data_IF_853278115272
#
_entry.id   IF_853278115272
#
_cell.length_a   1.000
_cell.length_b   1.000
_cell.length_c   1.000
_cell.angle_alpha   90.00
_cell.angle_beta   90.00
_cell.angle_gamma   90.00
#
_symmetry.space_group_name_H-M   'P 1'
#
loop_
_entity.id
_entity.type
_entity.pdbx_description
1 polymer ?
#
# COMPACT_ATOMS: atom_id res chain seq x y z
N UNK A 1 60.63 -15.70 -3.05
CA UNK A 1 59.95 -15.64 -2.37
C UNK A 1 58.57 -14.86 -3.23
N UNK A 2 57.75 -15.52 -3.65
CA UNK A 2 57.13 -14.85 -4.23
C UNK A 2 56.05 -14.45 -3.61
N UNK A 3 55.39 -13.08 -3.68
CA UNK A 3 53.99 -12.33 -3.13
C UNK A 3 53.21 -13.10 -3.31
N UNK A 4 52.15 -13.50 -2.82
CA UNK A 4 50.90 -14.29 -2.80
C UNK A 4 50.14 -12.70 -2.99
N UNK A 5 49.69 -12.25 -4.67
CA UNK A 5 48.67 -11.67 -4.61
C UNK A 5 47.61 -11.92 -4.16
N UNK A 6 46.85 -11.20 -2.96
CA UNK A 6 45.52 -11.45 -2.43
C UNK A 6 44.57 -10.96 -3.50
N UNK A 7 44.41 -11.63 -4.21
CA UNK A 7 42.89 -11.33 -5.31
C UNK A 7 41.60 -10.70 -4.24
N UNK A 8 41.60 -9.81 -4.37
CA UNK A 8 40.88 -8.90 -3.55
C UNK A 8 39.37 -9.24 -4.39
N UNK A 9 38.35 -10.64 -3.99
CA UNK A 9 37.71 -11.02 -4.48
C UNK A 9 36.48 -9.40 -4.49
N UNK A 10 36.18 -9.16 -5.32
CA UNK A 10 35.82 -7.65 -6.19
C UNK A 10 33.93 -8.40 -5.08
N UNK A 11 33.69 -7.21 -4.47
CA UNK A 11 32.38 -7.26 -3.89
C UNK A 11 31.51 -7.37 -4.71
N UNK A 12 30.79 -8.79 -4.31
CA UNK A 12 29.42 -9.61 -5.09
C UNK A 12 28.53 -7.89 -5.13
N UNK A 13 28.14 -7.25 -6.39
CA UNK A 13 27.06 -6.75 -6.49
C UNK A 13 25.59 -7.31 -6.54
N UNK A 14 24.88 -7.31 -5.52
CA UNK A 14 23.63 -7.31 -4.85
C UNK A 14 22.54 -7.19 -5.45
N UNK A 15 21.68 -7.90 -6.62
CA UNK A 15 20.57 -7.61 -7.16
C UNK A 15 19.03 -7.03 -6.41
N UNK A 16 18.30 -6.24 -6.09
CA UNK A 16 17.15 -5.78 -5.55
C UNK A 16 16.43 -6.01 -6.48
N UNK A 17 15.12 -6.94 -6.50
CA UNK A 17 13.92 -6.65 -7.71
C UNK A 17 13.14 -6.17 -6.88
N UNK A 18 12.50 -5.14 -6.95
CA UNK A 18 11.46 -4.61 -6.91
C UNK A 18 10.13 -4.55 -7.98
N UNK A 19 9.16 -5.31 -7.10
CA UNK A 19 7.85 -5.46 -7.85
C UNK A 19 6.54 -4.48 -7.54
N UNK A 20 6.27 -3.99 -8.23
CA UNK A 20 4.98 -2.90 -7.67
C UNK A 20 3.45 -2.87 -8.91
N UNK A 21 2.49 -2.20 -8.64
CA UNK A 21 1.51 -2.20 -9.43
C UNK A 21 1.47 -1.30 -9.92
N UNK A 22 1.96 0.19 -10.04
CA UNK A 22 2.05 1.34 -10.85
C UNK A 22 1.17 2.45 -10.10
N UNK A 23 1.08 2.47 -8.95
CA UNK A 23 0.29 3.56 -8.34
C UNK A 23 0.59 4.75 -8.18
N UNK A 24 -0.01 5.77 -8.09
CA UNK A 24 0.72 7.12 -8.34
C UNK A 24 1.93 7.00 -6.44
N UNK A 25 2.17 6.29 -6.04
CA UNK A 25 3.41 6.44 -4.71
C UNK A 25 4.70 5.60 -5.64
N UNK A 26 4.30 4.89 -6.61
CA UNK A 26 5.49 3.92 -6.98
C UNK A 26 6.59 4.88 -7.41
N UNK A 27 6.87 6.29 -7.70
CA UNK A 27 8.25 6.75 -7.59
C UNK A 27 8.50 7.40 -6.23
N UNK A 28 7.65 7.45 -5.27
CA UNK A 28 7.89 7.58 -4.30
C UNK A 28 8.47 6.76 -3.19
N UNK A 29 8.08 5.26 -4.00
CA UNK A 29 8.02 4.04 -3.29
C UNK A 29 9.31 3.91 -3.97
N UNK A 30 9.97 3.63 -5.38
CA UNK A 30 11.57 3.67 -5.66
C UNK A 30 12.65 4.51 -4.99
N UNK A 31 12.31 5.78 -4.92
CA UNK A 31 12.80 6.53 -4.08
C UNK A 31 13.57 6.42 -3.19
N UNK A 32 12.35 5.60 -1.87
CA UNK A 32 12.86 5.85 -0.43
C UNK A 32 13.22 4.64 -0.29
N UNK A 33 12.80 3.48 -1.12
CA UNK A 33 13.85 2.41 -1.19
C UNK A 33 15.18 2.72 -1.65
N UNK A 34 15.66 3.48 -2.61
CA UNK A 34 16.82 3.63 -2.74
C UNK A 34 17.64 4.46 -1.83
N UNK A 35 17.10 5.23 -1.40
CA UNK A 35 17.63 6.16 -0.30
C UNK A 35 17.86 5.76 1.09
N UNK A 36 16.68 4.71 1.91
CA UNK A 36 16.81 3.99 2.99
C UNK A 36 18.32 3.18 2.47
N UNK A 37 18.11 2.44 1.47
CA UNK A 37 19.41 1.09 1.32
C UNK A 37 20.71 2.02 1.10
N UNK A 38 20.53 3.15 0.53
CA UNK A 38 21.81 4.47 0.05
C UNK A 38 22.47 4.77 1.99
N UNK A 39 21.21 5.33 2.76
CA UNK A 39 21.63 5.18 3.89
C UNK A 39 22.62 4.24 4.97
N UNK A 40 22.29 3.08 4.46
CA UNK A 40 22.93 1.77 5.12
C UNK A 40 24.09 1.23 4.38
N UNK A 41 24.62 2.46 3.29
CA UNK A 41 25.63 1.87 2.60
C UNK A 41 26.06 1.52 1.47
N UNK A 42 24.45 0.95 0.88
CA UNK A 42 24.36 0.65 -0.69
C UNK A 42 24.34 1.10 -1.34
N UNK A 43 24.78 1.55 -2.12
CA UNK A 43 25.29 2.21 -3.31
C UNK A 43 25.18 2.03 -4.44
N UNK A 44 23.70 2.05 -4.97
CA UNK A 44 23.69 1.61 -6.65
C UNK A 44 24.90 2.04 -7.65
N UNK A 45 25.13 0.85 -8.16
CA UNK A 45 26.05 0.95 -9.28
C UNK A 45 27.47 0.71 -8.91
N UNK A 46 27.55 0.08 -7.32
CA UNK A 46 29.01 0.18 -6.60
C UNK A 46 28.68 -1.09 -5.85
N UNK A 47 28.09 -1.63 -5.12
CA UNK A 47 27.73 -2.78 -4.16
C UNK A 47 26.05 -3.19 -4.74
N UNK A 48 25.60 -2.47 -4.83
CA UNK A 48 23.93 -2.92 -5.49
C UNK A 48 23.39 -2.62 -6.83
N UNK A 49 22.70 -3.31 -7.69
CA UNK A 49 21.66 -2.57 -9.10
C UNK A 49 20.49 -2.99 -8.62
N UNK A 50 19.66 -1.96 -9.04
CA UNK A 50 18.01 -2.34 -9.35
C UNK A 50 17.17 -2.79 -10.39
N UNK A 51 16.42 -3.49 -10.08
CA UNK A 51 15.47 -4.59 -11.17
C UNK A 51 14.09 -3.62 -10.90
N UNK A 52 13.68 -2.93 -11.41
CA UNK A 52 12.27 -2.21 -11.28
C UNK A 52 11.09 -3.17 -12.13
N UNK A 53 10.11 -3.52 -11.61
CA UNK A 53 8.89 -4.39 -12.20
C UNK A 53 7.95 -3.56 -11.84
N UNK A 54 7.33 -2.65 -12.88
CA UNK A 54 5.75 -1.99 -12.69
C UNK A 54 5.01 -2.65 -13.25
N UNK A 55 3.61 -3.31 -12.83
CA UNK A 55 2.91 -3.65 -13.82
C UNK A 55 1.58 -2.60 -14.27
N UNK A 56 2.21 -1.35 -14.19
CA UNK A 56 1.58 -0.03 -15.22
C UNK A 56 -0.20 -0.12 -14.83
N UNK A 57 -0.43 -0.69 -13.70
CA UNK A 57 -2.07 -0.55 -13.70
C UNK A 57 -2.32 -2.06 -14.01
N UNK A 58 -1.31 -2.56 -14.83
CA UNK A 58 -2.52 -4.05 -14.96
C UNK A 58 -1.54 -5.59 -14.25
N UNK A 59 -2.41 -5.63 -13.31
CA UNK A 59 -2.53 -6.65 -11.98
C UNK A 59 -2.38 -8.18 -13.21
N UNK A 60 -2.72 -8.53 -14.24
CA UNK A 60 -2.36 -9.73 -14.84
C UNK A 60 -1.11 -9.59 -15.59
N UNK A 61 -0.17 -8.45 -15.53
CA UNK A 61 1.12 -8.90 -15.89
C UNK A 61 2.26 -9.14 -14.61
N UNK A 62 1.54 -9.15 -13.38
CA UNK A 62 2.54 -9.45 -12.22
C UNK A 62 3.06 -10.26 -11.93
N UNK A 63 2.23 -11.73 -12.41
CA UNK A 63 3.02 -13.20 -12.57
C UNK A 63 4.28 -13.27 -13.34
N UNK A 64 4.12 -12.60 -14.49
CA UNK A 64 4.82 -12.29 -15.56
C UNK A 64 6.52 -12.01 -15.33
N UNK A 65 6.15 -10.45 -14.29
CA UNK A 65 7.08 -10.16 -14.01
C UNK A 65 8.04 -10.18 -13.26
N UNK A 66 6.54 -11.05 -12.00
CA UNK A 66 7.27 -11.99 -10.85
C UNK A 66 8.52 -13.08 -11.62
N UNK A 67 8.07 -13.55 -12.48
CA UNK A 67 8.65 -14.71 -12.90
C UNK A 67 10.67 -14.11 -13.63
N UNK A 68 10.25 -12.98 -14.18
CA UNK A 68 11.51 -12.18 -14.76
C UNK A 68 12.45 -12.32 -13.82
N UNK A 69 11.79 -11.37 -12.69
CA UNK A 69 13.09 -11.49 -11.16
C UNK A 69 13.41 -12.58 -11.01
N UNK A 70 12.67 -13.40 -10.95
CA UNK A 70 13.50 -14.82 -10.86
C UNK A 70 14.14 -15.50 -11.58
N UNK A 71 13.94 -15.36 -12.59
CA UNK A 71 14.98 -15.75 -14.16
C UNK A 71 16.16 -14.55 -14.05
N UNK A 72 16.10 -13.58 -13.32
CA UNK A 72 17.21 -12.50 -13.34
C UNK A 72 17.81 -12.66 -11.53
N UNK A 73 17.13 -13.62 -11.63
CA UNK A 73 18.69 -14.55 -10.14
C UNK A 73 18.75 -13.71 -9.07
N UNK A 74 17.57 -12.75 -8.67
CA UNK A 74 17.63 -11.58 -7.88
C UNK A 74 18.00 -11.89 -6.67
N UNK A 75 18.91 -11.15 -5.91
CA UNK A 75 19.32 -11.74 -4.47
C UNK A 75 18.02 -11.32 -3.35
N UNK A 76 17.07 -10.56 -3.44
CA UNK A 76 16.07 -10.10 -3.04
C UNK A 76 14.58 -9.25 -3.60
N UNK A 77 13.52 -9.84 -3.19
CA UNK A 77 12.62 -9.33 -4.25
C UNK A 77 11.80 -8.21 -3.08
N UNK A 78 11.53 -7.05 -3.25
CA UNK A 78 10.69 -5.87 -2.55
C UNK A 78 9.51 -5.93 -3.27
N UNK A 79 8.49 -6.28 -2.33
CA UNK A 79 7.03 -6.60 -3.01
C UNK A 79 6.38 -5.46 -2.39
N UNK A 80 5.52 -4.15 -3.59
CA UNK A 80 4.95 -3.08 -2.47
C UNK A 80 3.08 -3.50 -3.00
N UNK A 81 2.34 -3.61 -1.83
CA UNK A 81 0.77 -4.09 -1.57
C UNK A 81 0.57 -5.98 -2.27
N UNK A 82 -0.39 -6.29 -1.66
CA UNK A 82 -0.71 -7.61 -1.62
C UNK A 82 -0.61 -8.45 -2.93
N UNK A 83 -1.39 -7.40 -4.10
CA UNK A 83 -1.09 -8.22 -5.65
C UNK A 83 -0.07 -8.56 -5.69
N UNK A 84 1.24 -7.49 -5.78
CA UNK A 84 2.46 -7.80 -5.83
C UNK A 84 3.42 -9.07 -5.57
N UNK A 85 2.71 -8.86 -3.74
CA UNK A 85 3.39 -10.16 -2.85
C UNK A 85 3.30 -11.29 -2.99
N UNK A 86 1.68 -11.44 -3.56
CA UNK A 86 1.27 -12.75 -4.09
C UNK A 86 1.84 -13.64 -5.12
N UNK A 87 2.02 -12.43 -6.16
CA UNK A 87 3.13 -13.06 -7.47
C UNK A 87 4.07 -13.34 -7.09
N UNK A 88 5.02 -12.52 -6.25
CA UNK A 88 6.15 -12.70 -5.88
C UNK A 88 6.46 -14.49 -5.09
N UNK A 89 5.32 -14.37 -4.06
CA UNK A 89 5.28 -15.58 -3.41
C UNK A 89 4.63 -16.76 -4.10
N UNK A 90 4.13 -16.82 -5.11
CA UNK A 90 3.67 -17.79 -5.97
C UNK A 90 4.49 -18.04 -6.83
N UNK A 91 5.81 -16.99 -7.80
CA UNK A 91 7.09 -17.37 -8.58
C UNK A 91 7.95 -17.74 -7.59
N UNK A 92 8.58 -17.56 -6.76
CA UNK A 92 9.43 -18.24 -5.78
C UNK A 92 9.26 -18.86 -4.42
N UNK A 93 10.25 -19.81 -3.65
CA UNK A 93 9.92 -20.30 -2.67
C UNK A 93 11.48 -20.09 -2.06
N UNK A 94 12.49 -20.06 -2.78
CA UNK A 94 14.07 -19.50 -2.55
C UNK A 94 14.42 -17.91 -2.22
N UNK A 95 13.96 -17.11 -3.24
CA UNK A 95 14.78 -15.55 -3.36
C UNK A 95 13.65 -15.35 -2.31
N UNK A 96 14.17 -14.48 -1.25
CA UNK A 96 13.91 -13.90 -0.25
C UNK A 96 13.26 -12.29 -0.66
N UNK A 97 11.93 -12.57 0.16
CA UNK A 97 10.88 -11.59 -0.27
C UNK A 97 10.41 -10.57 1.07
N UNK A 98 11.05 -9.15 0.87
CA UNK A 98 10.34 -8.22 1.62
C UNK A 98 9.33 -7.73 1.10
N UNK A 99 8.04 -7.78 2.14
CA UNK A 99 6.66 -7.08 1.56
C UNK A 99 6.23 -5.48 2.59
N UNK A 100 5.89 -5.28 1.75
CA UNK A 100 5.14 -3.88 2.53
C UNK A 100 3.91 -3.73 1.51
N UNK A 101 2.94 -4.40 2.65
CA UNK A 101 1.65 -4.32 2.72
C UNK A 101 0.70 -4.41 3.99
N UNK A 102 -0.41 -3.78 3.11
CA UNK A 102 -1.95 -4.28 3.84
C UNK A 102 -1.71 -4.96 5.58
N UNK A 103 -2.14 -5.95 5.11
CA UNK A 103 -2.60 -7.14 6.44
C UNK A 103 -1.58 -8.50 5.42
N UNK A 104 -0.55 -8.40 5.93
CA UNK A 104 -0.15 -9.59 4.97
C UNK A 104 -0.41 -11.28 5.83
N UNK A 105 -1.11 -11.33 6.96
CA UNK A 105 -1.63 -12.20 7.79
C UNK A 105 -3.16 -12.65 7.08
N UNK A 106 -3.91 -12.06 7.08
CA UNK A 106 -5.27 -11.44 6.66
C UNK A 106 -5.39 -11.86 5.30
N UNK A 107 -4.59 -11.87 4.24
CA UNK A 107 -3.81 -12.26 3.10
C UNK A 107 -3.50 -13.13 2.77
N UNK A 108 -2.83 -14.48 3.62
CA UNK A 108 -2.58 -15.23 3.98
C UNK A 108 -0.81 -15.01 3.15
N UNK A 109 -0.47 -13.77 2.98
CA UNK A 109 0.67 -13.62 2.58
C UNK A 109 1.55 -14.66 3.60
N UNK A 110 1.52 -14.64 5.22
CA UNK A 110 2.16 -15.32 5.92
C UNK A 110 1.25 -15.87 6.87
N UNK A 111 1.99 -16.82 7.83
CA UNK A 111 0.96 -17.31 8.77
C UNK A 111 1.07 -16.95 10.22
N UNK A 112 1.89 -15.97 10.31
CA UNK A 112 1.63 -14.79 11.36
C UNK A 112 2.78 -13.42 11.10
N UNK A 113 2.60 -12.46 11.64
CA UNK A 113 3.59 -11.24 12.09
C UNK A 113 5.17 -11.21 13.10
N UNK A 114 4.91 -12.23 13.65
CA UNK A 114 6.03 -12.55 14.36
C UNK A 114 6.72 -13.72 14.26
N UNK A 115 6.48 -14.52 13.32
CA UNK A 115 6.62 -15.79 12.62
C UNK A 115 6.77 -16.25 11.35
N UNK A 116 7.16 -15.08 10.35
CA UNK A 116 6.31 -15.32 8.84
C UNK A 116 6.91 -16.70 8.18
N UNK A 117 7.58 -17.51 8.86
CA UNK A 117 7.86 -18.45 7.75
C UNK A 117 8.10 -18.53 6.93
N UNK A 118 9.49 -19.47 5.91
CA UNK A 118 9.71 -19.71 4.31
C UNK A 118 10.72 -18.49 4.10
N UNK A 119 9.99 -17.87 3.17
CA UNK A 119 10.87 -16.97 2.44
C UNK A 119 10.98 -15.68 2.40
N UNK A 120 9.51 -14.94 3.20
CA UNK A 120 9.13 -13.74 3.24
C UNK A 120 8.80 -13.03 4.25
N UNK A 121 9.51 -11.49 4.69
CA UNK A 121 9.31 -10.96 5.61
C UNK A 121 8.67 -9.53 5.45
N UNK A 122 9.01 -8.62 6.09
CA UNK A 122 8.39 -7.03 5.79
C UNK A 122 8.04 -5.97 6.40
N UNK A 123 6.62 -5.13 5.93
CA UNK A 123 5.93 -4.15 6.91
C UNK A 123 4.74 -4.61 6.44
N UNK A 124 3.73 -4.88 7.59
CA UNK A 124 2.57 -4.24 7.69
C UNK A 124 1.82 -3.03 7.88
N UNK A 125 1.14 -2.83 6.79
CA UNK A 125 0.60 -1.17 7.22
C UNK A 125 -0.66 -1.27 7.75
N UNK A 126 -1.15 -1.82 8.18
CA UNK A 126 -2.81 -1.96 8.73
C UNK A 126 -3.86 -1.43 8.07
N UNK A 127 -3.61 -1.79 6.90
CA UNK A 127 -4.93 -1.34 6.20
C UNK A 127 -6.15 -1.57 6.67
N UNK A 128 -6.48 -2.95 6.53
CA UNK A 128 -7.71 -3.28 6.96
C UNK A 128 -8.63 -2.56 8.74
N UNK A 129 -7.79 -2.63 9.83
CA UNK A 129 -7.96 -1.70 11.18
C UNK A 129 -8.39 -0.05 10.33
N UNK A 130 -7.45 0.08 9.67
CA UNK A 130 -7.54 1.50 9.05
C UNK A 130 -8.43 2.11 8.57
N UNK A 131 -8.75 1.30 7.67
CA UNK A 131 -10.26 1.33 7.04
C UNK A 131 -11.24 1.50 7.66
N UNK A 132 -11.66 0.78 8.65
CA UNK A 132 -12.23 1.16 9.91
C UNK A 132 -12.20 2.34 10.39
N UNK A 133 -11.13 2.67 10.66
CA UNK A 133 -10.85 3.70 11.13
C UNK A 133 -11.61 5.24 10.32
N UNK A 134 -11.43 5.14 8.66
CA UNK A 134 -12.06 5.97 8.52
C UNK A 134 -13.40 6.14 8.31
N UNK A 135 -14.18 5.11 8.79
CA UNK A 135 -15.34 5.33 8.70
C UNK A 135 -15.66 5.83 9.75
N UNK A 136 -15.03 5.95 11.54
CA UNK A 136 -15.21 6.85 12.37
C UNK A 136 -14.61 8.21 12.12
N UNK A 137 -13.12 8.82 11.33
CA UNK A 137 -13.28 10.04 10.81
C UNK A 137 -14.42 10.40 10.31
N UNK A 138 -14.64 9.74 9.22
CA UNK A 138 -15.93 9.94 8.24
C UNK A 138 -17.26 10.62 9.36
N UNK A 139 -17.60 9.88 10.40
CA UNK A 139 -18.87 10.42 10.90
C UNK A 139 -18.58 11.80 11.91
N UNK A 140 -17.14 11.75 12.27
CA UNK A 140 -17.01 13.02 12.81
C UNK A 140 -16.61 14.32 12.00
N UNK A 141 -16.40 13.99 10.51
CA UNK A 141 -16.33 15.24 9.89
C UNK A 141 -17.71 14.95 9.09
N UNK A 142 -18.63 14.27 8.94
CA UNK A 142 -19.70 14.42 8.74
C UNK A 142 -20.62 13.99 9.49
N UNK A 143 -21.33 14.54 10.42
CA UNK A 143 -22.27 14.45 11.59
C UNK A 143 -23.43 13.70 10.65
N UNK A 144 -23.99 14.03 10.12
CA UNK A 144 -25.04 13.64 8.84
C UNK A 144 -24.86 12.26 8.39
N UNK A 145 -24.16 11.87 8.29
CA UNK A 145 -23.45 11.25 7.13
C UNK A 145 -24.47 9.33 7.33
N UNK A 146 -24.86 8.78 6.88
CA UNK A 146 -25.79 7.65 7.00
C UNK A 146 -24.98 6.44 6.98
N UNK A 147 -24.65 6.34 5.54
CA UNK A 147 -24.05 5.62 4.76
C UNK A 147 -22.84 5.45 4.23
N UNK A 148 -22.08 4.75 4.30
CA UNK A 148 -20.77 4.62 4.01
C UNK A 148 -20.75 3.42 2.76
N UNK A 149 -20.55 3.56 1.68
CA UNK A 149 -19.78 2.86 0.62
C UNK A 149 -18.16 2.27 0.37
N UNK A 150 -18.27 1.34 -0.17
CA UNK A 150 -16.73 0.21 -0.05
C UNK A 150 -16.53 0.15 -1.47
N UNK A 151 -14.94 0.60 -1.92
CA UNK A 151 -14.56 0.21 -3.38
C UNK A 151 -13.07 -0.26 -2.96
N UNK A 152 -13.16 -1.75 -3.40
CA UNK A 152 -12.25 -2.36 -3.71
C UNK A 152 -11.95 -3.23 -5.01
N UNK A 153 -11.08 -3.74 -5.05
CA UNK A 153 -10.48 -4.78 -6.46
C UNK A 153 -11.21 -6.19 -6.25
N UNK A 154 -11.85 -6.41 -7.08
CA UNK A 154 -12.33 -8.17 -7.06
C UNK A 154 -11.58 -9.48 -7.18
N UNK A 155 -10.40 -8.55 -7.75
CA UNK A 155 -9.20 -9.85 -7.67
C UNK A 155 -8.38 -10.09 -7.04
N UNK A 156 -8.66 -9.76 -4.96
CA UNK A 156 -8.26 -9.98 -4.11
C UNK A 156 -9.37 -9.88 -3.15
N UNK A 157 -10.31 -11.09 -3.19
CA UNK A 157 -11.34 -11.88 -2.37
C UNK A 157 -10.61 -11.67 -0.72
N UNK A 158 -9.43 -12.13 -0.63
CA UNK A 158 -9.66 -12.42 0.94
C UNK A 158 -9.24 -10.73 1.47
N UNK A 159 -8.50 -9.98 1.10
CA UNK A 159 -8.17 -8.89 1.19
C UNK A 159 -9.15 -7.69 1.23
N UNK A 160 -10.25 -8.14 0.30
CA UNK A 160 -11.78 -7.24 -0.06
C UNK A 160 -12.56 -7.50 1.24
N UNK A 161 -12.48 -8.95 1.72
CA UNK A 161 -13.11 -9.64 3.12
C UNK A 161 -12.16 -8.92 4.49
N UNK A 162 -11.39 -8.73 4.66
CA UNK A 162 -10.83 -8.49 5.91
C UNK A 162 -10.77 -6.59 5.99
N UNK A 163 -10.85 -5.88 4.79
CA UNK A 163 -11.21 -4.70 4.64
C UNK A 163 -12.74 -4.75 5.54
N UNK A 164 -13.54 -5.29 4.76
CA UNK A 164 -15.03 -5.10 4.65
C UNK A 164 -15.65 -5.72 6.29
N UNK A 165 -14.61 -6.23 6.94
CA UNK A 165 -15.09 -7.25 8.14
C UNK A 165 -14.78 -5.64 8.95
N UNK A 166 -13.34 -5.09 8.97
CA UNK A 166 -13.40 -4.04 9.85
C UNK A 166 -14.06 -2.62 9.49
N UNK A 167 -14.70 -2.38 8.11
CA UNK A 167 -15.34 -1.23 7.86
C UNK A 167 -16.89 -1.56 8.50
N UNK A 168 -17.25 -2.54 8.35
CA UNK A 168 -18.60 -3.41 9.28
C UNK A 168 -18.42 -3.01 10.53
N UNK A 169 -17.33 -3.68 11.28
CA UNK A 169 -17.28 -3.58 12.93
C UNK A 169 -16.98 -2.00 13.19
N UNK A 170 -16.54 -1.31 12.71
CA UNK A 170 -16.63 0.47 12.65
C UNK A 170 -17.84 1.06 12.37
N UNK A 171 -18.86 0.40 11.64
CA UNK A 171 -19.66 1.44 11.26
C UNK A 171 -20.84 0.62 12.31
N UNK A 172 -20.55 0.09 12.84
CA UNK A 172 -21.89 -0.40 13.69
C UNK A 172 -21.97 0.65 15.04
N UNK A 173 -20.76 0.71 16.18
CA UNK A 173 -21.28 1.71 16.79
C UNK A 173 -21.02 3.30 16.41
N UNK A 174 -20.72 3.75 14.83
CA UNK A 174 -21.02 4.94 14.40
C UNK A 174 -22.47 5.04 14.29
N UNK A 175 -23.29 3.91 14.05
CA UNK A 175 -24.85 3.62 13.37
C UNK A 175 -24.74 4.18 11.91
N UNK A 176 -23.45 4.31 11.20
CA UNK A 176 -23.50 4.04 9.57
C UNK A 176 -23.90 3.21 9.14
N UNK A 177 -24.14 2.63 8.19
CA UNK A 177 -24.96 1.49 7.18
C UNK A 177 -23.49 1.38 6.34
N UNK A 178 -22.83 0.34 6.26
CA UNK A 178 -22.15 0.21 4.87
C UNK A 178 -22.34 -0.47 3.71
N UNK A 179 -22.80 0.30 3.14
CA UNK A 179 -23.02 -0.27 1.65
C UNK A 179 -23.14 1.10 1.03
N UNK A 180 -23.23 0.86 -0.76
CA UNK A 180 -22.74 -0.44 -1.39
C UNK A 180 -21.35 -0.96 -1.39
N UNK A 181 -21.28 -1.78 -1.16
CA UNK A 181 -19.63 -2.51 -1.67
C UNK A 181 -19.86 -2.90 -2.62
N UNK A 182 -19.14 -1.90 -3.52
CA UNK A 182 -19.12 -2.20 -5.33
C UNK A 182 -17.43 -3.08 -5.39
N UNK A 183 -16.68 -3.72 -5.88
CA UNK A 183 -15.38 -4.38 -6.46
C UNK A 183 -15.38 -3.50 -7.50
N UNK A 184 -14.25 -3.50 -8.17
CA UNK A 184 -13.62 -3.15 -9.37
C UNK A 184 -12.79 -4.41 -10.01
N UNK A 185 -12.44 -4.90 -11.33
CA UNK A 185 -11.53 -5.13 -11.88
C UNK A 185 -10.66 -4.08 -12.34
N UNK A 186 -10.98 -2.90 -12.87
CA UNK A 186 -9.99 -2.30 -13.41
C UNK A 186 -11.18 -0.86 -13.72
N UNK A 187 -10.15 0.05 -14.29
CA UNK A 187 -10.45 1.68 -14.33
C UNK A 187 -12.27 1.59 -15.02
N UNK A 188 -11.88 1.26 -15.97
CA UNK A 188 -13.23 1.00 -17.30
C UNK A 188 -14.59 0.59 -16.20
N UNK A 189 -14.54 0.38 -14.99
CA UNK A 189 -15.76 0.00 -14.23
C UNK A 189 -16.25 1.08 -12.99
N UNK A 190 -15.04 2.02 -13.39
CA UNK A 190 -15.12 3.38 -12.17
C UNK A 190 -16.20 4.10 -12.22
N UNK A 191 -16.63 4.30 -13.33
CA UNK A 191 -17.83 5.30 -13.90
C UNK A 191 -19.18 4.18 -13.17
N UNK A 192 -19.46 3.18 -13.54
CA UNK A 192 -20.71 2.80 -13.11
C UNK A 192 -20.37 1.99 -11.43
N UNK A 193 -19.18 2.02 -11.20
CA UNK A 193 -19.00 2.07 -9.48
C UNK A 193 -19.98 2.64 -8.51
N UNK A 194 -19.13 4.24 -8.93
CA UNK A 194 -19.74 5.55 -8.65
C UNK A 194 -21.33 5.78 -9.01
N UNK A 195 -21.78 5.95 -10.01
CA UNK A 195 -22.76 5.98 -10.43
C UNK A 195 -23.73 4.71 -9.00
N UNK A 196 -23.29 3.80 -9.05
CA UNK A 196 -23.98 2.44 -8.05
C UNK A 196 -24.13 3.31 -6.42
N UNK A 197 -22.58 3.83 -6.47
CA UNK A 197 -22.48 4.90 -5.12
C UNK A 197 -23.64 6.14 -4.49
N UNK A 198 -23.89 6.51 -5.86
CA UNK A 198 -25.19 7.42 -5.72
C UNK A 198 -26.38 7.65 -5.92
N UNK A 199 -27.07 5.95 -6.79
CA UNK A 199 -28.01 5.63 -6.58
C UNK A 199 -28.61 4.81 -5.38
N UNK A 200 -27.47 4.31 -4.64
CA UNK A 200 -27.40 3.62 -3.24
C UNK A 200 -27.92 4.87 -2.36
N UNK A 201 -27.28 5.94 -2.41
CA UNK A 201 -27.07 7.02 -1.38
C UNK A 201 -26.12 7.18 -0.64
N UNK A 202 -24.81 6.69 -1.10
CA UNK A 202 -23.43 6.63 -0.32
C UNK A 202 -23.45 8.50 0.11
N UNK A 203 -23.30 8.87 1.14
CA UNK A 203 -22.37 9.56 2.04
C UNK A 203 -21.25 10.10 1.69
N UNK A 204 -20.77 8.59 1.86
CA UNK A 204 -19.29 8.74 1.44
C UNK A 204 -18.70 7.44 1.16
N UNK A 205 -17.17 7.27 0.69
CA UNK A 205 -16.49 6.15 0.21
C UNK A 205 -15.43 5.97 0.82
N UNK A 206 -15.53 4.41 1.17
CA UNK A 206 -14.03 4.19 1.62
C UNK A 206 -13.19 3.04 0.45
N UNK A 207 -12.28 4.03 0.08
CA UNK A 207 -11.37 3.32 -1.40
C UNK A 207 -10.17 2.74 -0.50
N UNK A 208 -10.43 0.84 -1.04
CA UNK A 208 -8.65 0.60 -1.11
C UNK A 208 -7.69 0.85 -1.37
N UNK A 209 -6.66 0.78 -0.43
CA UNK A 209 -5.35 1.55 -0.92
C UNK A 209 -4.56 1.15 -2.21
N UNK A 210 -4.68 0.19 -3.05
CA UNK A 210 -4.44 -0.10 -4.44
C UNK A 210 -5.24 0.45 -5.26
N UNK A 211 -6.37 0.88 -4.90
CA UNK A 211 -7.05 2.28 -5.89
C UNK A 211 -6.67 3.20 -5.92
N UNK A 212 -5.33 4.03 -4.79
CA UNK A 212 -5.23 5.15 -4.85
C UNK A 212 -4.50 5.44 -6.23
N UNK A 213 -4.93 5.98 -7.37
CA UNK A 213 -5.29 5.81 -8.33
C UNK A 213 -5.73 7.61 -8.98
N UNK A 214 -5.58 8.06 -9.96
CA UNK A 214 -5.81 9.21 -10.40
C UNK A 214 -7.35 9.52 -10.96
N UNK A 215 -7.60 8.55 -12.03
CA UNK A 215 -8.79 7.73 -12.04
C UNK A 215 -10.44 7.94 -10.73
N UNK A 216 -9.93 6.91 -10.01
CA UNK A 216 -10.81 7.02 -8.88
C UNK A 216 -11.00 8.62 -8.49
N UNK A 217 -9.73 9.12 -8.16
CA UNK A 217 -10.24 10.53 -7.23
C UNK A 217 -10.86 11.65 -8.33
N UNK A 218 -10.55 11.31 -9.55
CA UNK A 218 -11.42 11.91 -10.89
C UNK A 218 -12.92 11.91 -10.83
N UNK A 219 -13.56 10.32 -10.54
CA UNK A 219 -14.80 9.94 -10.08
C UNK A 219 -15.35 10.41 -9.06
N UNK A 220 -14.24 10.51 -8.14
CA UNK A 220 -15.00 10.63 -6.63
C UNK A 220 -15.58 12.62 -7.07
N UNK A 221 -14.45 13.01 -7.80
CA UNK A 221 -14.64 14.78 -7.74
C UNK A 221 -15.81 14.94 -8.69
N UNK A 222 -15.79 14.31 -9.69
CA UNK A 222 -17.26 14.28 -10.76
C UNK A 222 -18.39 14.08 -10.09
N UNK A 223 -18.75 12.83 -9.35
CA UNK A 223 -19.62 12.86 -8.55
C UNK A 223 -20.14 13.56 -7.31
N UNK A 224 -19.28 14.30 -6.66
CA UNK A 224 -18.64 14.71 -5.57
C UNK A 224 -19.22 13.92 -4.42
N UNK A 225 -18.23 13.11 -4.35
CA UNK A 225 -18.47 11.78 -3.26
C UNK A 225 -17.13 12.38 -2.38
N UNK A 226 -17.52 12.14 -0.87
CA UNK A 226 -16.49 12.15 -0.26
C UNK A 226 -15.54 11.30 -0.19
N UNK A 227 -14.35 10.88 -0.25
CA UNK A 227 -13.59 9.57 -0.34
C UNK A 227 -12.35 9.56 0.82
N UNK A 228 -12.39 8.23 1.38
CA UNK A 228 -11.00 7.79 2.32
C UNK A 228 -10.30 6.92 1.81
N UNK A 229 -9.02 6.82 1.86
CA UNK A 229 -8.08 5.69 1.80
C UNK A 229 -7.23 5.62 2.36
N UNK A 230 -6.60 4.58 2.81
CA UNK A 230 -5.22 4.42 4.16
C UNK A 230 -4.06 5.04 3.23
N UNK A 231 -3.62 4.92 1.67
CA UNK A 231 -2.64 5.44 1.12
C UNK A 231 -2.55 7.03 1.44
N UNK A 232 -1.75 7.97 1.61
CA UNK A 232 -1.53 9.11 1.99
C UNK A 232 -1.44 9.90 0.33
N UNK A 233 -0.79 9.22 -0.52
CA UNK A 233 -1.13 9.41 -1.72
C UNK A 233 -2.61 9.72 -2.37
N UNK A 234 -3.34 9.37 -1.99
CA UNK A 234 -4.93 9.57 -2.02
C UNK A 234 -5.58 10.75 -2.30
N UNK A 235 -4.78 11.05 -1.16
CA UNK A 235 -5.41 12.54 -0.61
C UNK A 235 -4.68 13.70 -1.35
N UNK A 236 -3.39 13.32 -1.92
CA UNK A 236 -2.55 14.06 -2.86
C UNK A 236 -2.95 14.48 -3.89
N UNK A 237 -3.29 13.08 -4.39
CA UNK A 237 -4.34 13.08 -6.16
C UNK A 237 -5.09 13.48 -6.43
N UNK A 238 -6.04 13.78 -4.97
CA UNK A 238 -7.01 14.47 -5.43
C UNK A 238 -8.41 13.72 -4.19
N UNK A 239 -8.20 12.87 -3.37
CA UNK A 239 -9.30 12.47 -2.63
C UNK A 239 -9.06 13.72 -1.54
N UNK A 240 -10.37 13.06 -0.58
CA UNK A 240 -10.92 13.67 0.51
C UNK A 240 -9.92 13.57 1.30
N UNK A 241 -9.84 12.31 2.45
CA UNK A 241 -9.14 11.95 3.59
C UNK A 241 -7.97 11.11 2.87
N UNK A 242 -7.03 10.54 3.77
CA UNK A 242 -6.24 10.16 3.86
C UNK A 242 -6.00 9.86 5.08
N UNK A 243 -6.19 8.45 6.06
CA UNK A 243 -5.49 7.92 7.17
C UNK A 243 -5.01 6.84 7.34
N UNK A 244 -3.78 6.78 7.53
CA UNK A 244 -2.91 5.60 7.05
C UNK A 244 -1.19 6.14 7.97
N UNK A 245 -0.40 4.69 7.75
CA UNK A 245 0.53 4.55 7.88
C UNK A 245 1.79 5.57 7.31
N UNK A 246 2.54 5.96 7.81
CA UNK A 246 3.50 6.69 6.86
C UNK A 246 4.11 6.21 5.66
N UNK A 247 3.70 6.35 4.62
CA UNK A 247 3.97 5.70 3.31
C UNK A 247 5.32 5.32 2.84
N UNK A 248 5.93 6.87 2.89
CA UNK A 248 7.64 6.96 3.27
C UNK A 248 8.61 6.86 3.66
N UNK A 249 8.13 6.55 4.88
CA UNK A 249 8.98 6.03 6.09
C UNK A 249 8.93 4.88 6.28
N UNK A 250 7.61 3.87 5.50
CA UNK A 250 7.80 2.78 5.73
C UNK A 250 8.18 1.98 4.43
N UNK A 251 8.62 2.56 3.19
CA UNK A 251 9.33 2.44 2.17
C UNK A 251 10.51 2.33 2.59
N UNK A 252 11.23 3.71 3.26
CA UNK A 252 12.22 3.15 3.81
C UNK A 252 12.83 2.50 4.73
N UNK A 253 11.73 2.41 5.69
CA UNK A 253 11.91 0.60 6.48
C UNK A 253 12.46 -0.37 5.46
N UNK A 254 11.41 -1.00 4.75
CA UNK A 254 11.83 -1.76 3.89
C UNK A 254 12.95 -2.17 3.70
N UNK A 255 14.27 -1.20 3.30
CA UNK A 255 15.74 -1.28 3.06
C UNK A 255 16.30 -1.88 4.12
N UNK A 256 15.71 -1.52 5.33
CA UNK A 256 16.14 -2.50 6.42
C UNK A 256 16.38 -3.90 6.28
N UNK A 257 15.23 -4.58 5.75
CA UNK A 257 14.50 -5.86 5.47
C UNK A 257 15.74 -6.06 4.46
N UNK A 258 15.85 -5.90 3.64
CA UNK A 258 16.87 -6.25 2.51
C UNK A 258 18.64 -6.28 3.35
N UNK A 259 18.42 -5.17 3.61
CA UNK A 259 20.02 -4.90 4.75
C UNK A 259 20.22 -6.87 5.41
N UNK A 260 19.29 -6.71 6.08
CA UNK A 260 19.45 -8.07 7.15
C UNK A 260 19.36 -9.46 6.27
N UNK A 261 18.55 -9.14 4.92
CA UNK A 261 18.75 -10.37 4.56
C UNK A 261 20.49 -10.16 3.74
N UNK A 262 20.44 -9.39 2.91
CA UNK A 262 21.70 -9.44 2.57
C UNK A 262 23.03 -9.76 3.60
N UNK A 263 22.86 -9.53 4.46
CA UNK A 263 23.65 -10.19 5.82
C UNK A 263 23.57 -11.09 6.27
N UNK A 264 23.09 -11.86 5.60
CA UNK A 264 22.45 -13.60 5.77
C UNK A 264 21.55 -14.06 6.95
N UNK A 265 20.57 -12.83 7.05
CA UNK A 265 19.79 -13.60 8.38
C UNK A 265 18.53 -14.01 6.90
N UNK A 266 17.86 -15.25 7.59
CA UNK A 266 16.83 -15.27 6.85
C UNK A 266 15.63 -15.19 6.98
N UNK A 267 14.57 -14.99 6.06
CA UNK A 267 13.48 -13.86 6.51
C UNK A 267 12.50 -14.60 7.25
N UNK A 268 12.42 -15.97 7.23
CA UNK A 268 11.70 -16.82 8.47
C UNK A 268 12.04 -16.14 10.03
N UNK A 269 13.18 -15.45 10.11
CA UNK A 269 13.48 -15.43 11.50
C UNK A 269 13.54 -14.22 11.80
N UNK A 270 13.12 -13.60 10.47
CA UNK A 270 12.86 -11.56 10.74
C UNK A 270 11.27 -11.56 11.03
N UNK A 271 10.36 -11.17 12.04
CA UNK A 271 8.95 -10.47 12.51
C UNK A 271 9.22 -9.21 11.07
N UNK A 272 7.62 -9.73 11.05
CA UNK A 272 7.04 -8.50 10.10
C UNK A 272 6.65 -7.51 11.46
N UNK A 273 7.61 -5.96 10.89
CA UNK A 273 7.09 -4.81 11.54
C UNK A 273 5.77 -4.29 11.44
N UNK A 274 5.11 -3.80 12.17
CA UNK A 274 4.20 -2.60 12.27
C UNK A 274 4.31 -1.31 12.22
N UNK A 275 4.12 -0.08 12.10
CA UNK A 275 3.85 0.83 12.00
C UNK A 275 3.84 1.60 13.10
N UNK A 276 4.15 2.39 13.80
CA UNK A 276 3.97 3.46 14.91
C UNK A 276 3.04 4.20 15.13
N UNK A 277 3.63 5.11 13.89
CA UNK A 277 2.60 6.41 13.48
C UNK A 277 1.96 6.17 12.50
N UNK A 278 0.78 7.31 12.52
CA UNK A 278 -0.25 7.44 11.56
C UNK A 278 -0.80 8.84 11.05
N UNK A 279 -1.38 9.07 10.35
CA UNK A 279 -1.03 10.58 9.80
C UNK A 279 -2.68 10.46 9.14
N UNK A 280 -3.47 11.53 9.27
CA UNK A 280 -4.32 12.03 8.67
C UNK A 280 -3.97 13.25 7.96
N UNK A 281 -4.38 13.35 6.50
CA UNK A 281 -4.58 14.10 5.62
C UNK A 281 -5.47 14.39 4.72
N UNK A 282 -5.63 15.99 4.49
CA UNK A 282 -7.30 16.27 4.26
C UNK A 282 -7.14 17.30 3.33
N UNK A 283 -7.31 17.15 1.78
CA UNK A 283 -7.58 17.97 0.83
C UNK A 283 -8.75 18.90 0.83
N UNK A 284 -8.20 20.15 1.31
CA UNK A 284 -9.16 21.52 0.98
C UNK A 284 -9.47 21.98 -0.04
N UNK A 285 -8.41 21.45 -1.66
CA UNK A 285 -9.02 21.56 -2.77
C UNK A 285 -10.39 20.91 -2.71
N UNK A 286 -10.22 19.68 -2.65
CA UNK A 286 -11.48 19.07 -3.25
C UNK A 286 -12.52 18.79 -2.12
N UNK A 287 -12.27 19.46 -0.52
CA UNK A 287 -13.43 19.88 -0.06
C UNK A 287 -14.22 20.76 -0.84
N UNK A 288 -13.85 22.16 -0.85
CA UNK A 288 -13.88 22.76 -1.68
C UNK A 288 -14.55 22.44 -2.45
N UNK A 289 -14.33 21.76 -3.89
CA UNK A 289 -14.65 21.05 -5.23
C UNK A 289 -15.51 20.67 -4.70
N UNK A 290 -15.89 19.56 -3.85
CA UNK A 290 -17.12 18.75 -3.60
C UNK A 290 -18.40 19.55 -2.99
N UNK A 291 -17.90 20.85 -2.64
CA UNK A 291 -19.02 21.66 -1.59
C UNK A 291 -19.14 21.38 0.02
N UNK A 292 -18.04 20.95 0.39
CA UNK A 292 -17.88 20.40 1.53
C UNK A 292 -17.35 21.26 2.39
N UNK A 293 -17.93 21.53 3.70
CA UNK A 293 -17.52 22.35 4.69
C UNK A 293 -17.06 21.40 5.68
N UNK A 294 -15.88 21.37 6.09
CA UNK A 294 -15.12 20.19 7.38
C UNK A 294 -15.37 21.47 8.40
N UNK A 295 -15.21 21.03 9.55
CA UNK A 295 -15.41 21.05 10.84
C UNK A 295 -14.12 21.88 11.39
N UNK A 296 -13.94 22.38 12.50
CA UNK A 296 -12.90 23.59 12.55
C UNK A 296 -11.93 22.31 13.22
N UNK A 297 -12.49 21.96 14.02
CA UNK A 297 -12.42 20.97 15.22
C UNK A 297 -11.96 19.47 14.41
N UNK A 298 -12.60 19.51 13.86
CA UNK A 298 -11.67 18.07 13.00
C UNK A 298 -10.89 18.51 12.01
N UNK A 299 -10.30 19.97 11.57
CA UNK A 299 -9.38 20.05 10.69
C UNK A 299 -8.28 20.17 11.63
N UNK A 300 -8.40 20.60 12.92
CA UNK A 300 -7.17 20.65 13.67
C UNK A 300 -6.39 19.23 14.48
N UNK A 301 -7.18 18.07 14.14
CA UNK A 301 -6.88 16.72 14.39
C UNK A 301 -6.24 16.55 12.95
N UNK A 302 -5.79 17.00 11.53
CA UNK A 302 -5.39 16.38 10.61
C UNK A 302 -3.45 17.21 10.90
N UNK A 303 -2.60 16.16 10.11
CA UNK A 303 -0.94 16.13 10.39
C UNK A 303 -0.89 16.83 9.41
N UNK A 304 -1.49 16.77 7.65
CA UNK A 304 -1.59 17.88 6.84
C UNK A 304 -2.78 18.31 6.23
N UNK A 305 -2.75 19.32 5.73
CA UNK A 305 -3.94 19.81 4.91
C UNK A 305 -2.83 20.18 3.68
N UNK A 306 -3.97 19.74 3.21
CA UNK A 306 -3.73 19.83 1.03
C UNK A 306 -4.22 20.80 0.53
N UNK A 307 -3.29 21.79 0.09
CA UNK A 307 -4.03 23.15 -0.18
C UNK A 307 -3.69 23.36 -1.98
#
# INVERSE_FOLDING_TARGET
>A
MWPLAAFAQQPKVARIGALYIGTADAETFEKELREGLRELGYVEGQNIAFEFRSAEGKLDRLPELAAELVRLKVDVIVALYVPPSLAAKQATREIPIVVIVGDPVETEIVPSLARPGGNITGVSLMASALNGKSVELFRDMLPSARRVGVLGHATNPVFAKAMLDEVLLAGRPTGIEIQPVVMVNGPDELENAFATMVRERADAVVVQGSLAIKPVTDMALKYRMPTASTARVFAEIGGLMSFGADGPASFRHGARFVQRILQGKQPKDIPIEQPTKFDLAINLKTAKAIGLTIPEAFLQRADALIE
#
